data_IF_349989038109
#
_entry.id   IF_349989038109
#
_cell.length_a   1.000
_cell.length_b   1.000
_cell.length_c   1.000
_cell.angle_alpha   90.00
_cell.angle_beta   90.00
_cell.angle_gamma   90.00
#
_symmetry.space_group_name_H-M   'P 1'
#
loop_
_entity.id
_entity.type
_entity.pdbx_description
1 polymer ?
#
# COMPACT_ATOMS: atom_id res chain seq x y z
N UNK A 1 9.90 13.34 13.71
CA UNK A 1 9.84 12.32 12.47
C UNK A 1 9.16 12.54 11.29
N UNK A 2 9.56 12.44 9.81
CA UNK A 2 9.76 12.03 8.96
C UNK A 2 8.66 11.01 8.37
N UNK A 3 7.49 11.04 7.78
CA UNK A 3 6.72 9.92 7.53
C UNK A 3 6.74 9.98 6.46
N UNK A 4 7.06 8.87 5.38
CA UNK A 4 6.75 9.04 4.09
C UNK A 4 5.63 8.29 3.77
N UNK A 5 4.56 8.63 3.18
CA UNK A 5 3.19 8.14 2.99
C UNK A 5 3.08 8.03 1.33
N UNK A 6 2.18 6.47 1.68
CA UNK A 6 1.90 5.56 0.48
C UNK A 6 0.79 5.40 0.80
N UNK A 7 0.46 4.59 -0.27
CA UNK A 7 -1.47 4.45 -0.40
C UNK A 7 -1.27 2.60 -0.11
N UNK A 8 -0.37 2.00 -0.57
CA UNK A 8 -0.60 0.69 -0.22
C UNK A 8 1.13 -0.05 -0.96
N UNK A 9 1.41 -1.22 0.22
CA UNK A 9 2.32 -1.80 -0.05
C UNK A 9 2.16 -3.22 -1.19
N UNK A 10 2.76 -3.62 -1.90
CA UNK A 10 2.03 -4.50 -3.03
C UNK A 10 3.79 -5.02 -3.17
N UNK A 11 3.51 -6.64 -3.36
CA UNK A 11 4.37 -7.30 -3.63
C UNK A 11 5.26 -6.75 -4.90
N UNK A 12 4.40 -6.54 -6.04
CA UNK A 12 5.45 -5.68 -6.80
C UNK A 12 5.41 -4.17 -6.93
N UNK A 13 6.44 -3.75 -6.58
CA UNK A 13 6.49 -2.42 -6.15
C UNK A 13 7.08 -1.49 -7.45
N UNK A 14 6.36 -0.29 -7.62
CA UNK A 14 6.64 0.77 -8.42
C UNK A 14 7.30 1.55 -8.44
N UNK A 15 7.96 2.43 -9.21
CA UNK A 15 9.21 3.23 -9.40
C UNK A 15 8.65 4.57 -7.89
N UNK A 16 7.88 4.25 -7.62
CA UNK A 16 7.05 5.48 -6.85
C UNK A 16 8.05 5.01 -5.25
N UNK A 17 7.36 3.20 -4.86
CA UNK A 17 7.23 2.87 -3.29
C UNK A 17 9.16 2.61 -3.65
N UNK A 18 9.32 1.97 -4.71
CA UNK A 18 11.19 2.12 -5.04
C UNK A 18 12.07 3.47 -4.60
N UNK A 19 11.33 4.41 -4.82
CA UNK A 19 11.45 5.70 -4.55
C UNK A 19 11.59 6.44 -3.51
N UNK A 20 10.57 5.73 -2.02
CA UNK A 20 9.69 5.71 -0.88
C UNK A 20 10.87 4.98 -0.06
N UNK A 21 11.02 3.87 -0.58
CA UNK A 21 12.14 2.71 0.09
C UNK A 21 13.54 3.33 0.10
N UNK A 22 14.03 3.45 -1.06
CA UNK A 22 15.23 4.93 -1.28
C UNK A 22 15.64 5.74 -0.24
N UNK A 23 14.63 6.43 -0.53
CA UNK A 23 14.74 7.60 0.64
C UNK A 23 14.71 7.23 1.93
N UNK A 24 13.56 6.36 2.44
CA UNK A 24 13.49 5.91 3.83
C UNK A 24 15.64 5.26 4.21
N UNK A 25 15.85 4.65 3.59
CA UNK A 25 17.49 3.74 3.65
C UNK A 25 18.23 5.07 3.36
N UNK A 26 18.42 6.08 2.63
CA UNK A 26 19.34 7.10 2.70
C UNK A 26 18.90 8.09 3.84
N UNK A 27 17.64 8.22 4.48
CA UNK A 27 17.38 9.10 5.54
C UNK A 27 18.22 8.16 7.10
N UNK A 28 17.89 6.93 6.78
CA UNK A 28 18.63 6.10 7.72
C UNK A 28 19.93 5.97 7.73
N UNK A 29 20.31 5.75 6.71
CA UNK A 29 22.02 6.23 6.34
C UNK A 29 22.90 7.46 6.86
N UNK A 30 21.82 8.64 7.19
CA UNK A 30 22.64 9.64 7.67
C UNK A 30 21.90 10.24 8.85
N UNK A 31 20.89 9.51 9.87
CA UNK A 31 20.82 9.31 11.00
C UNK A 31 19.30 10.29 11.02
N UNK A 32 18.48 10.49 10.08
CA UNK A 32 17.44 11.23 10.24
C UNK A 32 16.03 9.91 10.11
N UNK A 33 15.53 10.27 11.58
CA UNK A 33 14.31 10.03 11.53
C UNK A 33 13.20 9.89 10.93
N UNK A 34 13.21 8.58 10.16
CA UNK A 34 12.08 8.54 9.53
C UNK A 34 11.60 7.41 9.24
N UNK A 35 9.87 7.10 8.60
CA UNK A 35 9.07 5.92 8.32
C UNK A 35 8.16 5.84 7.27
N UNK A 36 8.20 4.60 6.42
CA UNK A 36 7.51 4.33 5.52
C UNK A 36 5.57 4.18 6.35
N UNK A 37 4.75 4.72 6.10
CA UNK A 37 3.02 4.45 6.19
C UNK A 37 2.59 4.44 5.44
N UNK A 38 1.80 3.69 5.33
CA UNK A 38 0.49 3.02 4.07
C UNK A 38 -1.04 3.48 4.46
N UNK A 39 -1.76 3.66 3.73
CA UNK A 39 -2.60 4.16 4.52
C UNK A 39 -4.32 2.96 4.02
N UNK A 40 -3.95 2.25 2.93
CA UNK A 40 -4.42 1.05 2.53
C UNK A 40 -4.33 -0.39 3.53
N UNK A 41 -5.23 -1.03 3.70
CA UNK A 41 -5.07 -2.07 3.80
C UNK A 41 -4.66 -3.29 3.12
N UNK A 42 -3.65 -4.18 3.45
CA UNK A 42 -3.27 -5.38 2.76
C UNK A 42 -2.87 -6.07 3.59
N UNK A 43 -3.41 -7.62 4.05
CA UNK A 43 -3.08 -8.75 5.30
C UNK A 43 -1.37 -9.00 4.91
N UNK A 44 -0.73 -8.98 3.86
CA UNK A 44 0.84 -9.13 2.95
C UNK A 44 1.55 -7.64 3.37
N UNK A 45 1.07 -6.55 3.62
CA UNK A 45 2.40 -5.74 3.73
C UNK A 45 3.28 -5.76 4.71
N UNK A 46 2.95 -6.73 5.82
CA UNK A 46 4.56 -7.16 6.59
C UNK A 46 5.33 -7.80 5.80
N UNK A 47 4.78 -8.71 5.33
CA UNK A 47 5.22 -10.05 4.60
C UNK A 47 6.39 -9.04 3.66
N UNK A 48 5.73 -8.04 2.46
CA UNK A 48 6.08 -7.38 1.57
C UNK A 48 7.28 -6.38 2.21
N UNK A 49 7.17 -5.89 3.15
CA UNK A 49 7.70 -4.88 4.05
C UNK A 49 9.22 -6.07 4.65
N UNK A 50 9.19 -6.81 5.04
CA UNK A 50 9.84 -7.98 5.50
C UNK A 50 10.96 -8.06 3.95
N UNK A 51 10.67 -8.58 3.11
CA UNK A 51 11.15 -8.92 1.42
C UNK A 51 11.95 -8.03 1.03
N UNK A 52 11.70 -6.49 1.43
CA UNK A 52 12.36 -5.34 1.39
C UNK A 52 13.25 -4.79 2.26
N UNK A 53 13.27 -5.60 3.38
CA UNK A 53 14.00 -5.32 4.93
C UNK A 53 13.83 -3.81 5.13
N UNK A 54 12.81 -3.96 5.36
CA UNK A 54 12.26 -2.02 5.86
C UNK A 54 10.84 -2.83 7.08
N UNK A 55 10.78 -3.80 7.45
CA UNK A 55 9.73 -4.08 8.16
C UNK A 55 10.15 -3.81 9.32
N UNK A 56 11.09 -2.74 10.34
CA UNK A 56 11.08 -2.40 11.37
C UNK A 56 11.10 -0.91 11.52
N UNK A 57 10.78 -0.35 9.97
CA UNK A 57 10.54 0.92 9.26
C UNK A 57 9.27 1.56 8.80
N UNK A 58 8.60 0.01 8.61
CA UNK A 58 7.35 0.00 8.04
C UNK A 58 6.05 -0.21 8.67
N UNK A 59 4.92 0.64 8.64
CA UNK A 59 3.55 0.23 9.11
C UNK A 59 2.27 0.88 8.53
N UNK A 60 1.64 0.27 8.45
CA UNK A 60 0.11 0.56 8.10
C UNK A 60 -0.57 1.77 9.07
N UNK A 61 -1.97 2.28 8.60
CA UNK A 61 -3.13 2.83 9.22
C UNK A 61 -3.68 2.04 10.19
N UNK A 62 -4.13 0.52 9.29
CA UNK A 62 -4.05 -0.61 9.80
C UNK A 62 -3.34 -1.11 11.11
N UNK A 63 -2.05 -1.04 11.43
CA UNK A 63 -0.81 -1.97 12.07
C UNK A 63 -1.44 -1.15 13.03
N UNK A 64 -1.44 0.60 12.99
CA UNK A 64 -1.83 1.49 14.06
C UNK A 64 -2.89 1.27 14.61
N UNK A 65 -3.94 1.01 14.26
CA UNK A 65 -5.11 0.66 15.04
C UNK A 65 -5.24 -0.66 15.55
N UNK A 66 -5.29 -1.67 14.89
CA UNK A 66 -5.01 -3.01 15.33
C UNK A 66 -3.53 -3.55 16.03
N UNK A 67 -3.13 -2.34 16.78
CA UNK A 67 -1.87 -2.27 17.92
C UNK A 67 -1.26 -3.56 17.54
N UNK A 68 -0.90 -3.77 15.92
CA UNK A 68 -0.07 -4.46 15.90
C UNK A 68 1.36 -4.34 15.18
N UNK A 69 1.68 -2.97 14.97
CA UNK A 69 3.33 -2.38 14.88
C UNK A 69 4.09 -3.10 15.28
N UNK A 70 4.32 -3.78 16.78
CA UNK A 70 5.15 -4.17 17.61
C UNK A 70 4.71 -5.65 17.07
N UNK A 71 3.96 -6.23 17.24
CA UNK A 71 3.30 -7.55 16.94
C UNK A 71 4.28 -8.33 16.25
N UNK A 72 5.17 -9.41 17.29
CA UNK A 72 5.56 -10.30 16.61
C UNK A 72 4.99 -11.67 17.08
N UNK A 73 5.03 -12.59 16.12
CA UNK A 73 4.49 -13.75 15.89
C UNK A 73 4.61 -14.93 17.41
N UNK A 74 3.73 -14.81 18.38
CA UNK A 74 4.47 -15.50 19.56
C UNK A 74 4.44 -17.11 19.21
N UNK A 75 2.93 -17.26 18.71
CA UNK A 75 2.93 -18.92 18.70
C UNK A 75 1.86 -19.45 17.51
N UNK A 76 1.98 -20.62 16.95
CA UNK A 76 1.93 -21.07 15.63
C UNK A 76 0.33 -21.89 16.03
N UNK A 77 -0.72 -21.65 15.11
CA UNK A 77 -1.61 -22.78 15.65
C UNK A 77 -1.61 -23.88 14.36
N UNK A 78 -1.89 -24.88 14.93
CA UNK A 78 -1.91 -26.29 13.48
C UNK A 78 -3.10 -26.02 13.74
N UNK A 79 -3.44 -25.18 12.58
CA UNK A 79 -4.94 -25.12 12.15
C UNK A 79 -5.62 -26.29 11.89
N UNK A 80 -4.55 -27.39 10.85
CA UNK A 80 -5.36 -28.91 10.63
C UNK A 80 -5.41 -29.96 11.96
N UNK A 81 -4.70 -29.60 13.17
CA UNK A 81 -5.19 -30.25 14.11
C UNK A 81 -6.20 -29.38 15.01
N UNK A 82 -6.41 -28.25 14.70
CA UNK A 82 -7.45 -28.02 15.55
C UNK A 82 -8.72 -27.89 14.87
N UNK A 83 -9.07 -28.34 13.48
CA UNK A 83 -10.40 -28.30 13.10
C UNK A 83 -10.47 -29.96 12.99
N UNK A 84 -9.41 -30.74 12.70
CA UNK A 84 -10.08 -32.48 13.46
C UNK A 84 -10.23 -33.09 14.64
N UNK A 85 -9.50 -32.39 15.21
CA UNK A 85 -9.49 -32.96 16.65
C UNK A 85 -10.32 -32.11 17.83
N UNK A 86 -10.16 -30.87 17.98
CA UNK A 86 -10.99 -29.69 18.24
C UNK A 86 -12.37 -29.69 17.68
N UNK A 87 -12.62 -29.16 16.71
CA UNK A 87 -13.76 -29.00 15.64
C UNK A 87 -14.52 -30.38 15.66
N UNK A 88 -13.94 -31.89 15.29
CA UNK A 88 -14.19 -32.96 15.17
C UNK A 88 -14.76 -32.63 13.00
N UNK A 89 -13.98 -31.74 12.62
CA UNK A 89 -14.55 -31.87 11.27
C UNK A 89 -13.40 -32.55 10.38
N UNK A 90 -13.99 -32.95 9.24
CA UNK A 90 -13.35 -33.64 8.28
C UNK A 90 -12.84 -33.13 7.35
N UNK A 91 -11.37 -33.11 7.04
CA UNK A 91 -10.50 -32.60 6.39
C UNK A 91 -10.46 -33.55 4.70
N UNK A 92 -10.18 -32.35 3.75
CA UNK A 92 -10.09 -33.16 2.14
C UNK A 92 -9.34 -32.01 1.20
N UNK A 93 -7.80 -32.25 1.61
CA UNK A 93 -7.18 -31.90 0.57
C UNK A 93 -7.18 -31.89 -0.38
N UNK A 94 -6.58 -30.66 -1.39
CA UNK A 94 -6.82 -30.36 -2.46
C UNK A 94 -5.47 -30.79 -3.48
N UNK A 95 -5.36 -31.61 -4.11
CA UNK A 95 -4.32 -32.18 -4.98
C UNK A 95 -3.97 -30.98 -5.69
N UNK A 96 -2.51 -30.72 -5.74
CA UNK A 96 -1.38 -29.92 -6.30
C UNK A 96 -1.75 -28.45 -5.90
N UNK A 97 -1.91 -28.15 -4.74
CA UNK A 97 -2.85 -27.04 -4.08
C UNK A 97 -2.31 -26.84 -2.62
N UNK A 98 -2.57 -25.43 -1.94
CA UNK A 98 -2.29 -25.48 -0.54
C UNK A 98 -3.47 -24.94 0.11
N UNK A 99 -4.63 -25.65 -0.34
CA UNK A 99 -6.25 -25.56 -0.40
C UNK A 99 -6.61 -26.48 0.86
N UNK A 100 -8.14 -26.97 1.76
CA UNK A 100 -8.29 -28.13 2.31
C UNK A 100 -9.98 -27.07 2.07
N UNK A 101 -10.63 -28.30 1.82
CA UNK A 101 -12.03 -28.42 2.66
C UNK A 101 -12.28 -29.08 3.79
N UNK A 102 -13.56 -28.21 3.63
CA UNK A 102 -13.59 -28.66 5.42
C UNK A 102 -15.00 -28.99 6.04
N UNK A 103 -15.54 -30.15 6.27
CA UNK A 103 -16.72 -30.51 6.36
C UNK A 103 -17.60 -30.86 7.90
N UNK A 104 -18.50 -30.97 8.23
CA UNK A 104 -19.33 -31.07 9.17
C UNK A 104 -20.02 -32.09 9.13
N UNK A 105 -19.25 -33.40 9.09
CA UNK A 105 -20.22 -34.42 8.55
C UNK A 105 -20.05 -34.46 7.74
N UNK A 106 -21.41 -34.57 6.45
CA UNK A 106 -21.57 -34.19 5.07
C UNK A 106 -21.24 -33.11 4.36
N UNK A 107 -21.18 -31.91 5.41
CA UNK A 107 -22.06 -30.62 5.20
C UNK A 107 -20.63 -30.05 5.13
N UNK A 108 -20.27 -29.83 3.63
CA UNK A 108 -18.92 -28.66 3.19
C UNK A 108 -19.41 -26.98 4.08
N UNK A 109 -18.49 -27.08 4.86
CA UNK A 109 -19.10 -25.67 5.93
C UNK A 109 -17.51 -24.62 5.58
N UNK A 110 -16.17 -25.07 5.11
CA UNK A 110 -15.43 -24.43 5.10
C UNK A 110 -14.62 -24.20 4.01
N UNK A 111 -13.50 -23.50 3.37
CA UNK A 111 -12.25 -23.93 1.91
C UNK A 111 -11.49 -23.05 3.04
N UNK A 112 -10.06 -23.72 3.33
CA UNK A 112 -8.91 -22.93 3.86
C UNK A 112 -7.93 -22.71 2.80
N UNK A 113 -7.36 -21.90 2.58
CA UNK A 113 -6.17 -21.41 1.75
C UNK A 113 -4.58 -21.23 2.60
N UNK A 114 -3.99 -21.94 2.44
CA UNK A 114 -2.25 -21.29 2.79
C UNK A 114 -1.55 -21.30 2.15
N UNK A 115 -0.64 -20.58 2.80
CA UNK A 115 0.53 -19.94 1.78
C UNK A 115 1.43 -21.04 1.43
N UNK A 116 1.82 -22.22 2.82
CA UNK A 116 2.94 -22.97 2.51
C UNK A 116 2.10 -24.44 2.11
N UNK A 117 2.69 -25.41 1.62
CA UNK A 117 2.53 -26.92 1.31
C UNK A 117 2.58 -27.54 2.75
N UNK A 118 2.94 -26.90 3.88
CA UNK A 118 3.21 -27.50 5.48
C UNK A 118 1.68 -26.90 5.88
N UNK A 119 0.78 -26.59 5.44
CA UNK A 119 -0.21 -25.92 5.93
C UNK A 119 0.16 -25.13 7.45
N UNK A 120 0.95 -24.65 7.90
CA UNK A 120 1.68 -23.55 8.69
C UNK A 120 0.96 -22.67 8.33
N UNK A 121 0.94 -21.45 7.69
CA UNK A 121 0.60 -19.86 7.45
C UNK A 121 -0.81 -19.81 6.91
N UNK A 122 -1.91 -19.91 7.68
CA UNK A 122 -3.22 -19.82 6.95
C UNK A 122 -3.40 -18.37 6.22
N UNK A 123 -3.80 -18.31 5.05
CA UNK A 123 -4.30 -16.72 4.10
C UNK A 123 -5.83 -16.54 4.67
N UNK A 124 -6.22 -17.51 3.80
CA UNK A 124 -7.80 -16.99 4.43
C UNK A 124 -9.03 -18.08 4.50
N UNK A 125 -10.14 -18.23 5.35
CA UNK A 125 -10.96 -19.40 5.31
C UNK A 125 -12.27 -18.18 4.73
N UNK A 126 -12.81 -19.41 3.45
CA UNK A 126 -14.21 -19.19 3.61
C UNK A 126 -15.23 -20.17 3.91
N UNK A 127 -16.21 -19.27 4.53
CA UNK A 127 -17.15 -19.86 5.10
C UNK A 127 -18.60 -20.22 4.07
N UNK A 128 -19.60 -21.44 3.95
CA UNK A 128 -20.61 -21.85 3.68
C UNK A 128 -21.13 -21.95 4.52
N UNK A 129 -22.93 -21.59 3.83
CA UNK A 129 -24.29 -21.74 4.41
C UNK A 129 -24.56 -23.40 4.20
N UNK A 130 -25.26 -23.76 4.26
CA UNK A 130 -26.11 -25.38 3.69
C UNK A 130 -26.64 -25.03 2.12
N UNK A 131 -26.60 -24.18 1.79
CA UNK A 131 -27.02 -23.95 0.38
C UNK A 131 -25.53 -23.80 -0.80
N UNK A 132 -24.57 -23.99 0.31
CA UNK A 132 -23.56 -23.81 -0.50
C UNK A 132 -22.92 -22.57 -0.73
N UNK A 133 -23.48 -21.10 -0.67
CA UNK A 133 -23.55 -20.37 -0.50
C UNK A 133 -22.05 -19.44 0.28
N UNK A 134 -20.74 -18.80 -0.63
CA UNK A 134 -19.95 -18.36 0.71
C UNK A 134 -20.74 -17.12 1.09
N UNK A 135 -20.75 -16.69 2.65
CA UNK A 135 -21.47 -16.11 3.28
C UNK A 135 -20.56 -15.23 4.58
N UNK A 136 -19.04 -15.36 4.52
CA UNK A 136 -18.44 -14.74 5.26
C UNK A 136 -17.01 -15.36 4.52
N UNK A 137 -15.45 -14.72 4.89
CA UNK A 137 -13.92 -14.95 4.38
C UNK A 137 -13.79 -14.00 5.36
N UNK A 138 -12.90 -14.72 6.17
CA UNK A 138 -11.36 -14.26 7.39
C UNK A 138 -10.45 -14.49 6.58
N UNK A 139 -9.77 -13.11 6.44
CA UNK A 139 -8.46 -12.70 6.22
C UNK A 139 -7.23 -13.03 7.20
N UNK A 140 -6.11 -13.69 6.88
CA UNK A 140 -4.93 -13.55 8.03
C UNK A 140 -4.34 -12.72 7.57
N UNK A 141 -3.25 -12.01 8.36
CA UNK A 141 -1.88 -11.16 8.32
C UNK A 141 -1.08 -12.17 8.67
N UNK A 142 0.19 -11.36 7.30
CA UNK A 142 1.34 -12.23 7.40
C UNK A 142 2.16 -13.08 8.70
N UNK A 143 2.03 -12.46 9.67
CA UNK A 143 2.47 -12.84 11.43
C UNK A 143 1.34 -13.77 12.06
N UNK A 144 0.30 -14.21 11.20
CA UNK A 144 -0.69 -15.18 11.94
C UNK A 144 -2.16 -14.84 12.61
N UNK A 145 -2.11 -14.05 12.52
CA UNK A 145 -4.09 -13.34 13.46
C UNK A 145 -4.53 -13.02 12.51
N UNK A 146 -6.07 -13.23 12.82
CA UNK A 146 -7.09 -12.52 12.15
C UNK A 146 -6.80 -11.05 12.03
N UNK A 147 -6.50 -10.97 10.53
CA UNK A 147 -6.44 -9.59 10.27
C UNK A 147 -7.91 -8.71 9.91
N UNK A 148 -8.84 -9.06 9.33
CA UNK A 148 -10.01 -8.64 9.08
C UNK A 148 -10.95 -9.65 8.58
N UNK A 149 -12.20 -9.45 8.40
CA UNK A 149 -13.41 -10.64 8.15
C UNK A 149 -14.29 -9.91 7.16
N UNK A 150 -14.85 -10.32 6.74
CA UNK A 150 -15.63 -9.87 5.16
C UNK A 150 -17.03 -10.85 5.44
N UNK A 151 -18.03 -9.79 5.80
CA UNK A 151 -19.63 -10.92 5.54
C UNK A 151 -20.14 -10.41 4.50
N UNK A 152 -20.90 -11.42 3.88
CA UNK A 152 -21.12 -11.23 2.54
C UNK A 152 -22.88 -11.62 2.18
N UNK A 153 -23.35 -10.57 1.51
CA UNK A 153 -24.34 -10.45 1.02
C UNK A 153 -25.29 -11.35 -0.44
N UNK A 154 -26.12 -10.72 -0.75
CA UNK A 154 -26.46 -11.49 -2.05
C UNK A 154 -25.38 -11.42 -2.91
N UNK A 155 -25.32 -11.84 -4.06
CA UNK A 155 -24.37 -11.72 -5.50
C UNK A 155 -22.98 -11.84 -4.42
N UNK A 156 -22.53 -12.29 -3.46
CA UNK A 156 -21.60 -12.34 -2.61
C UNK A 156 -20.51 -10.71 -2.69
N UNK A 157 -21.67 -9.55 -2.51
CA UNK A 157 -21.19 -7.91 -2.22
C UNK A 157 -20.45 -8.60 -0.53
N UNK A 158 -19.60 -7.49 -0.56
CA UNK A 158 -19.00 -7.60 1.05
C UNK A 158 -20.43 -6.52 1.45
N UNK A 159 -20.61 -6.91 2.66
CA UNK A 159 -22.08 -5.96 3.75
C UNK A 159 -21.06 -4.88 4.83
N UNK A 160 -20.13 -6.05 5.08
CA UNK A 160 -19.41 -5.59 6.52
C UNK A 160 -18.15 -6.10 6.52
N UNK A 161 -16.95 -5.12 6.55
CA UNK A 161 -15.61 -5.65 6.91
C UNK A 161 -15.40 -5.57 8.52
N UNK A 162 -14.86 -6.26 9.19
CA UNK A 162 -14.85 -5.84 10.71
C UNK A 162 -12.69 -6.19 10.72
N UNK A 163 -12.04 -5.24 11.17
CA UNK A 163 -10.64 -5.54 11.65
C UNK A 163 -10.16 -5.39 12.78
N UNK A 164 -9.24 -6.57 13.11
CA UNK A 164 -9.12 -6.77 14.64
C UNK A 164 -7.50 -6.73 14.84
N UNK A 165 -7.61 -6.88 16.22
CA UNK A 165 -6.44 -6.88 17.11
C UNK A 165 -5.52 -8.15 17.06
N UNK A 166 -4.58 -8.27 17.16
CA UNK A 166 -3.90 -9.72 17.71
C UNK A 166 -4.71 -10.17 18.33
N UNK A 167 -5.36 -9.66 19.04
CA UNK A 167 -6.18 -10.84 20.59
C UNK A 167 -7.54 -11.19 20.00
N UNK A 168 -7.99 -10.40 18.92
CA UNK A 168 -9.52 -10.62 18.16
C UNK A 168 -10.36 -10.02 18.46
N UNK A 169 -9.79 -8.54 19.23
CA UNK A 169 -10.99 -7.06 19.19
C UNK A 169 -11.25 -6.69 17.86
N UNK A 170 -12.53 -6.23 17.59
CA UNK A 170 -13.20 -5.24 16.50
C UNK A 170 -12.71 -4.13 16.80
N UNK A 171 -11.54 -3.55 15.89
CA UNK A 171 -11.18 -2.02 15.89
C UNK A 171 -11.44 -1.38 15.09
N UNK A 172 -11.55 -1.56 13.84
CA UNK A 172 -12.67 -0.72 12.52
C UNK A 172 -13.42 -1.68 12.43
N UNK A 173 -14.59 -0.99 12.09
CA UNK A 173 -15.93 -1.95 11.09
C UNK A 173 -16.25 -0.99 9.93
N UNK A 174 -16.37 -1.76 9.09
CA UNK A 174 -16.60 -0.75 7.38
C UNK A 174 -18.40 -1.53 7.15
N UNK A 175 -19.25 -0.51 6.46
CA UNK A 175 -20.50 -0.93 6.07
C UNK A 175 -20.18 -0.38 4.90
N UNK A 176 -21.08 -1.66 4.40
CA UNK A 176 -21.42 -1.66 2.40
C UNK A 176 -23.06 -1.51 2.28
N UNK A 177 -23.26 -0.76 1.16
CA UNK A 177 -24.47 -0.80 0.66
C UNK A 177 -24.73 -0.97 -0.90
N UNK A 178 -25.77 -1.53 -1.51
CA UNK A 178 -25.60 -1.12 -2.62
C UNK A 178 -26.40 0.06 -3.37
N UNK A 179 -25.57 0.96 -3.59
CA UNK A 179 -26.06 2.54 -4.40
C UNK A 179 -25.80 2.25 -5.72
N UNK A 180 -26.86 2.18 -6.01
CA UNK A 180 -27.20 2.06 -7.48
C UNK A 180 -26.25 0.77 -8.40
N UNK A 181 -26.16 -0.16 -8.38
CA UNK A 181 -25.50 -1.36 -8.73
C UNK A 181 -24.35 -1.58 -8.18
N UNK A 182 -23.59 -0.25 -6.96
CA UNK A 182 -22.07 -0.61 -7.03
C UNK A 182 -22.45 -0.82 -5.29
N UNK A 183 -21.14 -1.59 -5.16
CA UNK A 183 -21.15 -1.63 -3.62
C UNK A 183 -20.10 -0.83 -2.59
N UNK A 184 -21.03 0.27 -2.47
CA UNK A 184 -20.21 1.66 -1.64
C UNK A 184 -20.28 1.39 -0.04
N UNK A 185 -19.11 1.95 0.38
CA UNK A 185 -18.76 2.33 1.45
C UNK A 185 -19.79 3.14 2.18
N UNK A 186 -20.42 3.22 2.92
CA UNK A 186 -21.68 4.15 3.88
C UNK A 186 -21.13 4.61 5.49
N UNK A 187 -20.23 3.86 5.60
CA UNK A 187 -19.88 4.42 7.06
C UNK A 187 -18.32 3.21 7.76
N UNK A 188 -18.09 4.14 8.10
CA UNK A 188 -16.97 4.05 9.34
C UNK A 188 -16.86 4.02 10.62
N UNK A 189 -16.71 2.50 11.32
CA UNK A 189 -17.09 2.88 12.84
C UNK A 189 -15.33 2.29 13.57
N UNK A 190 -14.62 3.12 13.93
CA UNK A 190 -13.84 3.04 15.05
C UNK A 190 -13.73 3.05 15.93
N UNK A 191 -13.48 2.33 16.57
CA UNK A 191 -13.28 0.96 18.52
C UNK A 191 -12.45 1.62 19.27
N UNK A 192 -11.86 2.37 19.55
CA UNK A 192 -10.66 3.06 20.54
C UNK A 192 -10.89 3.38 21.95
N UNK A 193 -10.46 3.06 22.66
CA UNK A 193 -10.46 3.05 24.43
C UNK A 193 -11.75 3.09 25.03
N UNK A 194 -12.77 1.96 24.22
CA UNK A 194 -14.27 2.06 25.01
C UNK A 194 -15.03 2.91 24.66
N UNK A 195 -14.45 3.93 23.52
CA UNK A 195 -15.02 4.85 22.43
C UNK A 195 -15.21 4.59 21.62
N UNK A 196 -16.36 5.02 20.52
CA UNK A 196 -16.86 5.03 19.08
C UNK A 196 -16.46 6.26 18.22
N UNK A 197 -15.79 6.13 16.74
CA UNK A 197 -15.59 7.12 16.56
C UNK A 197 -16.23 6.98 15.02
N UNK A 198 -17.27 7.94 14.43
CA UNK A 198 -18.16 7.75 13.19
C UNK A 198 -17.21 8.44 12.22
N UNK A 199 -16.93 7.87 10.83
CA UNK A 199 -16.83 8.19 9.78
C UNK A 199 -17.88 8.28 8.51
N UNK A 200 -18.06 9.52 7.69
CA UNK A 200 -18.37 8.35 6.47
C UNK A 200 -17.61 8.20 5.38
N UNK A 201 -16.60 8.71 5.44
CA UNK A 201 -15.55 8.05 4.44
C UNK A 201 -14.20 7.32 4.80
N UNK A 202 -13.42 6.76 4.12
CA UNK A 202 -11.99 5.89 4.24
C UNK A 202 -11.30 6.82 4.46
N UNK A 203 -11.42 8.27 3.47
CA UNK A 203 -10.49 9.61 3.91
C UNK A 203 -10.56 10.32 5.31
N UNK A 204 -11.76 10.34 5.63
CA UNK A 204 -11.87 10.52 6.76
C UNK A 204 -11.67 10.14 8.04
N UNK A 205 -11.42 8.84 7.72
CA UNK A 205 -10.64 7.84 8.93
C UNK A 205 -9.55 7.91 8.85
N UNK A 206 -8.66 8.11 7.64
CA UNK A 206 -7.05 8.67 7.11
C UNK A 206 -6.78 10.02 8.28
N UNK A 207 -7.06 11.02 7.41
CA UNK A 207 -7.11 12.27 8.41
C UNK A 207 -7.59 12.25 10.02
N UNK A 208 -8.15 11.52 10.62
CA UNK A 208 -8.13 11.17 12.00
C UNK A 208 -6.69 10.48 11.96
N UNK A 209 -6.47 9.19 11.36
CA UNK A 209 -5.21 8.55 11.52
C UNK A 209 -3.86 9.67 11.53
N UNK A 210 -3.91 10.37 10.31
CA UNK A 210 -2.60 11.31 10.75
C UNK A 210 -2.59 12.40 11.61
N UNK A 211 -3.89 12.80 12.06
CA UNK A 211 -3.84 13.75 13.43
C UNK A 211 -3.28 12.75 14.68
N UNK A 212 -3.66 11.62 15.33
CA UNK A 212 -2.91 10.88 16.17
C UNK A 212 -1.96 10.60 15.77
N UNK A 213 -1.38 10.25 14.71
CA UNK A 213 0.24 9.70 14.42
C UNK A 213 1.21 10.95 14.26
N UNK A 214 1.35 12.30 13.72
CA UNK A 214 1.56 13.19 13.66
C UNK A 214 1.50 14.01 15.28
N UNK A 215 3.00 14.39 15.58
CA UNK A 215 3.44 15.25 16.82
C UNK A 215 3.92 16.29 16.18
N UNK A 216 4.29 17.11 17.08
CA UNK A 216 5.08 18.30 17.26
C UNK A 216 6.28 18.02 16.29
N UNK A 217 6.54 19.07 15.65
CA UNK A 217 7.91 19.09 14.88
C UNK A 217 8.05 17.64 13.85
N UNK A 218 6.48 16.63 13.57
CA UNK A 218 7.07 15.36 12.57
C UNK A 218 5.85 16.16 11.51
N UNK A 219 6.74 15.58 10.07
CA UNK A 219 6.37 15.90 8.97
C UNK A 219 5.86 14.96 8.11
N UNK A 220 5.12 15.01 6.77
CA UNK A 220 5.02 14.22 6.04
C UNK A 220 5.45 14.76 4.74
N UNK A 221 6.13 13.47 3.99
CA UNK A 221 6.28 13.61 2.77
C UNK A 221 5.55 12.73 1.80
N UNK A 222 5.09 13.42 0.98
CA UNK A 222 4.18 12.66 0.11
C UNK A 222 4.20 12.64 -1.41
N UNK A 223 4.35 11.56 -0.98
CA UNK A 223 4.46 10.49 -3.41
C UNK A 223 3.54 10.60 -4.04
N UNK A 224 2.29 10.23 -3.57
CA UNK A 224 0.86 9.67 -4.05
C UNK A 224 0.13 11.16 -3.98
N UNK A 225 -0.05 12.48 -4.56
CA UNK A 225 -1.25 13.58 -4.75
C UNK A 225 -2.23 12.98 -5.20
N UNK A 226 -2.46 12.04 -6.27
CA UNK A 226 -3.26 11.81 -7.07
C UNK A 226 -4.33 11.17 -5.96
N UNK A 227 -3.66 10.12 -5.37
CA UNK A 227 -4.53 9.23 -4.14
C UNK A 227 -5.06 10.02 -2.66
N UNK A 228 -4.07 10.71 -2.42
CA UNK A 228 -3.94 10.85 -0.99
C UNK A 228 -4.14 12.51 -1.11
N UNK A 229 -4.66 13.13 -2.40
CA UNK A 229 -4.33 15.26 -2.07
C UNK A 229 -5.53 15.66 -1.65
N UNK A 230 -6.55 14.26 -1.54
CA UNK A 230 -7.94 15.28 -0.75
C UNK A 230 -8.03 15.34 0.44
N UNK A 231 -7.45 13.95 0.94
CA UNK A 231 -6.76 13.92 2.15
C UNK A 231 -6.40 14.78 3.29
N UNK A 232 -4.78 15.13 2.33
CA UNK A 232 -4.05 16.22 2.87
C UNK A 232 -4.15 17.62 2.86
N UNK A 233 -5.80 17.86 1.63
CA UNK A 233 -6.08 19.41 1.73
C UNK A 233 -7.31 19.38 3.19
N UNK A 234 -7.86 18.07 3.19
CA UNK A 234 -8.53 18.57 4.09
C UNK A 234 -7.72 17.87 5.89
N UNK A 235 -6.12 17.68 5.76
CA UNK A 235 -5.71 17.70 7.38
C UNK A 235 -5.21 19.01 7.61
N UNK A 236 -5.33 19.22 8.83
CA UNK A 236 -4.85 20.30 9.80
C UNK A 236 -3.86 20.81 9.17
N UNK A 237 -3.60 22.22 9.11
CA UNK A 237 -2.60 23.34 8.59
C UNK A 237 -0.94 22.56 9.50
N UNK A 238 -1.02 22.59 10.69
CA UNK A 238 -0.17 22.45 11.59
C UNK A 238 0.81 21.18 11.51
N UNK A 239 -0.06 20.27 10.78
CA UNK A 239 1.11 19.38 10.21
C UNK A 239 1.98 19.53 8.89
N UNK A 240 3.39 19.88 8.84
CA UNK A 240 3.78 20.39 7.71
C UNK A 240 3.74 18.70 6.66
N UNK A 241 3.88 19.19 5.60
CA UNK A 241 3.94 18.35 4.23
C UNK A 241 4.29 18.93 3.03
N UNK A 242 5.68 17.83 2.37
CA UNK A 242 6.15 17.87 1.10
C UNK A 242 5.66 16.97 0.34
N UNK A 243 4.94 17.58 -0.68
CA UNK A 243 4.78 17.13 -1.95
C UNK A 243 5.80 16.50 -2.77
N UNK A 244 6.06 15.33 -3.54
CA UNK A 244 6.62 14.69 -4.25
C UNK A 244 6.12 14.84 -5.80
N UNK A 245 6.66 14.95 -6.97
CA UNK A 245 6.31 14.97 -8.23
C UNK A 245 6.66 13.96 -8.95
N UNK A 246 6.50 12.84 -9.26
CA UNK A 246 7.27 11.76 -9.98
C UNK A 246 7.38 11.71 -11.21
N UNK A 247 6.60 12.80 -12.13
CA UNK A 247 6.40 12.97 -13.41
C UNK A 247 5.67 14.19 -13.54
N UNK A 248 5.91 14.72 -15.20
CA UNK A 248 6.13 15.72 -15.91
C UNK A 248 4.52 16.32 -15.12
N UNK A 249 4.35 17.52 -14.69
CA UNK A 249 2.96 18.02 -14.56
C UNK A 249 2.15 18.65 -15.70
N UNK A 250 3.04 19.06 -16.63
CA UNK A 250 2.05 19.07 -18.17
C UNK A 250 1.15 18.21 -18.57
N UNK A 251 -0.12 18.46 -19.04
CA UNK A 251 -1.03 17.39 -19.84
C UNK A 251 -0.12 17.10 -21.35
N UNK A 252 -0.42 16.37 -21.85
CA UNK A 252 -0.32 15.75 -23.02
C UNK A 252 -0.37 16.55 -23.90
N UNK A 253 -1.40 17.91 -24.11
CA UNK A 253 -1.23 19.09 -24.95
C UNK A 253 -0.35 20.11 -24.24
N UNK A 254 -0.14 20.01 -23.33
CA UNK A 254 1.28 21.10 -23.09
C UNK A 254 0.72 22.26 -22.81
N UNK A 255 -0.62 22.33 -22.42
CA UNK A 255 -1.18 23.92 -21.98
C UNK A 255 -1.68 23.74 -20.63
N UNK A 256 -1.48 22.26 -19.87
CA UNK A 256 -2.06 22.77 -18.67
C UNK A 256 -1.79 21.53 -17.97
N UNK A 257 -2.13 21.74 -16.62
CA UNK A 257 -1.68 21.02 -15.47
C UNK A 257 -2.26 19.66 -15.27
N UNK A 258 -1.96 18.15 -15.43
CA UNK A 258 -2.15 17.07 -15.71
C UNK A 258 -3.43 16.60 -14.54
N UNK A 259 -4.55 16.33 -14.41
CA UNK A 259 -5.77 16.28 -13.72
C UNK A 259 -5.33 15.72 -12.04
N UNK A 260 -4.83 14.86 -11.92
CA UNK A 260 -4.32 14.20 -11.12
C UNK A 260 -3.15 14.84 -10.18
N UNK A 261 -3.27 16.21 -10.85
CA UNK A 261 -1.98 16.92 -9.83
C UNK A 261 -2.99 18.49 -9.42
N UNK A 262 -4.13 18.87 -10.11
CA UNK A 262 -5.13 20.05 -9.49
C UNK A 262 -5.08 19.77 -8.05
N UNK A 263 -5.41 19.25 -7.79
CA UNK A 263 -5.37 19.25 -6.18
C UNK A 263 -4.47 19.86 -5.51
N UNK A 264 -3.28 19.44 -5.82
CA UNK A 264 -1.74 19.97 -5.09
C UNK A 264 -1.92 21.97 -5.80
N UNK A 265 -2.00 21.99 -7.07
CA UNK A 265 -1.53 22.99 -7.63
C UNK A 265 -2.84 24.53 -7.16
N UNK A 266 -4.37 23.85 -6.78
CA UNK A 266 -5.38 24.19 -5.96
C UNK A 266 -5.19 24.99 -4.70
N UNK A 267 -4.69 23.76 -4.29
CA UNK A 267 -4.10 23.65 -2.57
C UNK A 267 -2.63 24.41 -2.23
N UNK A 268 -2.14 24.88 -2.41
CA UNK A 268 -0.11 25.13 -2.68
C UNK A 268 -0.09 25.32 -1.04
N UNK A 269 -1.27 26.29 -0.56
CA UNK A 269 -0.46 26.99 1.10
C UNK A 269 -0.64 25.87 1.71
N UNK A 270 -1.11 24.55 1.34
CA UNK A 270 -1.01 23.54 2.57
C UNK A 270 0.20 22.89 2.23
N UNK A 271 0.90 23.17 1.27
CA UNK A 271 2.22 22.40 1.43
C UNK A 271 3.61 23.28 1.33
N UNK A 272 4.62 23.07 2.49
CA UNK A 272 5.67 23.85 2.47
C UNK A 272 6.81 23.40 1.57
N UNK A 273 6.62 22.44 0.64
CA UNK A 273 7.31 22.38 -0.62
C UNK A 273 6.82 21.35 -1.83
N UNK A 274 7.26 22.09 -2.67
CA UNK A 274 7.11 20.92 -3.98
C UNK A 274 8.46 20.10 -4.04
N UNK A 275 8.85 19.04 -4.52
CA UNK A 275 9.86 18.32 -4.64
C UNK A 275 9.60 17.79 -6.37
N UNK A 276 10.77 18.40 -6.83
CA UNK A 276 10.56 17.75 -8.34
C UNK A 276 12.10 16.68 -8.85
N UNK A 277 11.77 16.35 -10.27
CA UNK A 277 13.46 15.28 -10.30
C UNK A 277 14.48 16.00 -11.48
N UNK A 278 13.94 17.11 -12.11
CA UNK A 278 14.28 17.96 -13.27
C UNK A 278 14.56 19.46 -12.61
N UNK A 279 15.53 20.24 -13.40
CA UNK A 279 15.58 21.59 -12.71
C UNK A 279 15.05 22.38 -13.28
N UNK A 280 14.46 21.97 -15.26
CA UNK A 280 13.36 22.32 -15.90
C UNK A 280 12.43 22.36 -15.35
N UNK A 281 11.66 21.32 -14.46
CA UNK A 281 10.42 21.24 -13.98
C UNK A 281 10.49 21.78 -12.82
N UNK A 282 11.69 22.21 -12.18
CA UNK A 282 11.51 23.07 -11.13
C UNK A 282 11.53 24.18 -11.44
N UNK A 283 11.57 25.21 -12.60
CA UNK A 283 11.73 26.70 -13.22
C UNK A 283 10.49 26.64 -14.01
N UNK A 284 9.77 25.50 -14.44
CA UNK A 284 8.44 25.69 -14.99
C UNK A 284 7.77 25.86 -13.96
N UNK A 285 7.19 25.41 -13.03
CA UNK A 285 6.29 24.73 -11.83
C UNK A 285 6.51 26.37 -11.11
N UNK A 286 7.70 27.09 -10.22
CA UNK A 286 8.54 27.89 -9.86
C UNK A 286 7.53 29.61 -10.72
N UNK A 287 7.65 29.18 -11.78
CA UNK A 287 7.44 30.25 -12.51
C UNK A 287 5.38 30.10 -12.61
N UNK A 288 5.09 28.74 -12.74
CA UNK A 288 3.74 28.79 -12.68
C UNK A 288 2.85 29.11 -11.51
N UNK A 289 4.21 28.85 -10.48
CA UNK A 289 3.00 29.48 -8.99
C UNK A 289 3.43 30.38 -8.50
N UNK A 290 3.79 31.54 -9.64
CA UNK A 290 4.53 32.48 -9.24
C UNK A 290 5.55 33.02 -7.81
N UNK A 291 5.93 31.62 -7.26
CA UNK A 291 7.01 31.63 -6.63
C UNK A 291 6.16 31.34 -5.09
N UNK A 292 4.95 30.99 -4.89
CA UNK A 292 4.31 30.78 -3.80
C UNK A 292 4.86 30.31 -2.64
N UNK A 293 5.37 29.03 -2.97
CA UNK A 293 5.50 27.98 -1.86
C UNK A 293 7.23 27.54 -2.57
N UNK A 294 8.16 27.09 -2.23
CA UNK A 294 9.53 26.33 -2.36
C UNK A 294 9.23 24.97 -3.60
N UNK A 295 10.29 25.46 -4.92
CA UNK A 295 9.80 24.39 -5.48
C UNK A 295 11.48 23.91 -5.82
N UNK A 296 11.96 22.76 -5.25
CA UNK A 296 13.04 21.93 -5.05
C UNK A 296 13.37 20.90 -5.63
N UNK A 297 14.26 20.83 -6.75
CA UNK A 297 14.95 20.11 -7.59
C UNK A 297 15.41 18.86 -6.66
N UNK A 298 15.15 17.90 -6.50
CA UNK A 298 16.14 16.53 -6.01
C UNK A 298 15.57 15.56 -6.87
N UNK A 299 16.77 14.80 -7.90
CA UNK A 299 17.02 13.79 -8.80
C UNK A 299 16.45 12.37 -7.48
N UNK A 300 15.50 11.41 -8.22
CA UNK A 300 15.08 10.33 -7.90
C UNK A 300 16.16 8.97 -7.73
N UNK A 301 17.35 9.35 -8.56
CA UNK A 301 18.20 8.49 -8.41
C UNK A 301 18.51 8.23 -7.19
N UNK A 302 18.90 6.89 -6.41
CA UNK A 302 19.48 6.47 -5.45
C UNK A 302 20.79 5.49 -5.76
N UNK A 303 22.09 5.53 -4.85
CA UNK A 303 22.85 4.85 -5.49
C UNK A 303 23.34 4.38 -3.91
N UNK A 304 22.69 2.75 -3.49
CA UNK A 304 23.39 2.72 -1.74
C UNK A 304 24.86 2.32 -2.30
N UNK A 305 25.70 1.90 -2.67
CA UNK A 305 27.33 2.11 -2.79
C UNK A 305 27.86 2.27 -4.23
N UNK A 306 29.10 3.10 -3.87
CA UNK A 306 30.03 3.36 -5.13
C UNK A 306 31.21 2.17 -4.94
N UNK A 307 30.60 1.12 -4.61
CA UNK A 307 32.04 0.20 -4.86
C UNK A 307 32.37 -0.40 -6.63
N UNK A 308 31.90 -0.23 -7.30
CA UNK A 308 32.21 -0.55 -8.89
C UNK A 308 33.16 0.82 -9.11
N UNK A 309 34.36 0.81 -9.00
CA UNK A 309 35.31 1.05 -10.15
C UNK A 309 34.58 0.67 -11.56
N UNK A 310 34.30 1.59 -12.70
CA UNK A 310 33.94 1.60 -13.92
C UNK A 310 34.94 2.06 -14.48
N UNK A 311 35.92 0.80 -15.38
CA UNK A 311 36.21 0.87 -16.09
C UNK A 311 35.56 1.25 -17.34
N UNK A 312 35.67 2.02 -18.29
CA UNK A 312 35.07 2.52 -19.55
C UNK A 312 35.93 1.92 -20.60
N UNK A 313 36.81 1.37 -20.35
CA UNK A 313 37.90 0.87 -21.46
C UNK A 313 37.23 -0.79 -21.67
N UNK A 314 36.97 -1.72 -20.14
CA UNK A 314 36.02 -1.98 -20.13
C UNK A 314 34.28 -2.77 -21.11
N UNK A 315 33.99 -1.72 -21.33
CA UNK A 315 32.78 -1.52 -22.38
C UNK A 315 32.81 -1.78 -23.30
N UNK A 316 32.15 -3.03 -23.53
CA UNK A 316 31.77 -3.93 -24.84
C UNK A 316 30.93 -2.56 -25.91
N UNK A 317 31.74 -3.06 -26.92
CA UNK A 317 31.31 -2.15 -28.02
C UNK A 317 30.24 -2.50 -28.89
N UNK A 318 29.26 -1.36 -29.00
CA UNK A 318 28.16 -1.97 -30.13
C UNK A 318 26.86 -2.48 -28.91
N UNK A 319 27.29 -2.58 -28.26
CA UNK A 319 25.51 -2.98 -27.37
C UNK A 319 25.24 -1.59 -26.60
N UNK A 320 23.64 -1.80 -26.91
CA UNK A 320 22.86 -0.84 -26.51
C UNK A 320 21.84 -1.68 -25.80
N UNK A 321 21.52 -0.98 -24.28
CA UNK A 321 20.55 -2.01 -23.44
C UNK A 321 19.59 -0.44 -23.37
N UNK A 322 18.20 -1.59 -23.32
CA UNK A 322 17.31 -0.80 -22.87
C UNK A 322 16.44 -1.61 -21.86
N UNK A 323 16.49 -0.49 -20.38
CA UNK A 323 15.42 -1.09 -19.24
C UNK A 323 14.63 -0.31 -19.26
N UNK A 324 13.41 -1.03 -19.62
CA UNK A 324 11.85 -0.26 -19.64
C UNK A 324 11.28 -1.46 -19.58
N UNK A 325 9.67 -1.11 -18.76
CA UNK A 325 8.79 -1.81 -18.86
C UNK A 325 8.43 -2.41 -20.13
N UNK A 326 7.88 -3.08 -20.73
CA UNK A 326 6.95 -3.37 -21.92
C UNK A 326 5.57 -3.03 -22.26
N UNK A 327 5.77 -1.67 -22.36
CA UNK A 327 4.58 -0.74 -22.62
C UNK A 327 4.71 0.10 -23.84
N UNK A 328 3.72 0.68 -24.50
CA UNK A 328 3.50 1.35 -25.54
C UNK A 328 4.17 2.71 -25.68
N UNK A 329 4.03 3.49 -24.81
CA UNK A 329 4.54 4.48 -24.21
C UNK A 329 6.53 4.21 -23.51
N UNK A 330 7.22 3.59 -23.95
CA UNK A 330 8.30 3.33 -23.54
C UNK A 330 8.55 2.80 -25.24
N UNK A 331 8.35 3.05 -25.99
CA UNK A 331 8.39 2.81 -27.23
C UNK A 331 9.82 1.63 -28.16
N UNK A 332 9.63 0.80 -27.55
CA UNK A 332 10.79 -0.37 -27.29
C UNK A 332 10.57 -0.98 -28.94
N UNK A 333 9.63 -1.17 -29.07
CA UNK A 333 9.69 -1.07 -31.18
C UNK A 333 10.05 -0.43 -31.81
N UNK A 334 9.83 0.82 -31.80
CA UNK A 334 10.81 2.17 -32.32
C UNK A 334 12.10 1.80 -32.37
N UNK A 335 12.68 1.61 -30.68
CA UNK A 335 14.34 1.97 -30.94
C UNK A 335 14.55 0.39 -31.61
N UNK A 336 13.91 -0.85 -31.59
CA UNK A 336 14.68 -1.94 -31.97
C UNK A 336 14.49 -1.77 -33.98
N UNK A 337 13.52 -0.79 -34.39
CA UNK A 337 13.34 -0.11 -35.46
C UNK A 337 14.26 0.44 -36.37
N UNK A 338 14.80 1.79 -35.44
CA UNK A 338 16.03 2.47 -35.90
C UNK A 338 17.28 1.73 -35.58
N UNK A 339 17.73 0.94 -34.33
CA UNK A 339 18.86 -0.11 -34.63
C UNK A 339 19.23 -0.97 -35.90
N UNK A 340 17.95 -1.58 -36.15
CA UNK A 340 17.67 -2.59 -37.36
C UNK A 340 18.46 -1.54 -38.85
N UNK A 341 17.47 0.14 -38.92
CA UNK A 341 18.51 0.65 -39.93
C UNK A 341 19.61 0.94 -39.53
N UNK A 342 20.38 1.40 -38.83
CA UNK A 342 21.93 1.48 -38.49
C UNK A 342 22.89 0.74 -38.63
N UNK A 343 22.31 -0.72 -38.84
CA UNK A 343 23.46 -2.11 -38.85
C UNK A 343 23.04 -2.65 -40.78
N UNK A 344 21.86 -1.81 -40.85
CA UNK A 344 21.82 -2.26 -42.31
C UNK A 344 22.81 -1.06 -43.13
#
# INVERSE_FOLDING_TARGET
MNYILGTILESKITGVEKAQINRLKLFKQHGISSKCVYVKWNPYSYTYAKQHQIENDVFTMYDYFQKAINYKKTKQVNWIQYWEKSCRYTLKFVENSNDVRIYDEEQFVMYAHFLDKQYHQLNYVNYFDHKRRKVKRELYDGRGFLSCSRILGEGQRIVLENYYTPNGEIVIQKYFDDIKGKNTLTKVILNEDQQQQFFDTEDELVQYFLHQLCKNNDQIILDRPHELGNVIAGLNQSIPVVVVLHSTHLSGTGNGIKSFYKTVFNNLTRYKAIVVSTEQQCQDISQYIENKIPVINIPVGYVANLKYQFDINQKEKNHIISIARLVENKQIKHQIEVIKQLVT
#
